data_IF_528579459979
#
_entry.id   IF_528579459979
#
_cell.length_a   1.000
_cell.length_b   1.000
_cell.length_c   1.000
_cell.angle_alpha   90.00
_cell.angle_beta   90.00
_cell.angle_gamma   90.00
#
_symmetry.space_group_name_H-M   'P 1'
#
loop_
_entity.id
_entity.type
_entity.pdbx_description
1 polymer ?
#
# COMPACT_ATOMS: atom_id res chain seq x y z
N UNK A 1 1.61 6.75 28.08
CA UNK A 1 2.26 5.09 28.11
C UNK A 1 2.33 4.84 26.71
N UNK A 2 3.31 4.23 26.29
CA UNK A 2 3.04 3.72 24.70
C UNK A 2 2.15 2.74 24.79
N UNK A 3 1.43 3.14 22.96
CA UNK A 3 0.81 1.91 22.78
C UNK A 3 1.47 0.64 22.52
N UNK A 4 0.94 -0.40 23.15
CA UNK A 4 1.42 -2.01 22.66
C UNK A 4 0.86 -2.50 21.44
N UNK A 5 1.95 -2.81 20.86
CA UNK A 5 1.88 -2.99 19.54
C UNK A 5 2.40 -4.71 18.94
N UNK A 6 1.36 -5.36 18.95
CA UNK A 6 1.58 -6.86 18.21
C UNK A 6 1.51 -7.14 17.09
N UNK A 7 2.20 -8.11 16.32
CA UNK A 7 2.60 -7.88 15.29
C UNK A 7 2.11 -9.66 14.73
N UNK A 8 1.36 -9.82 13.75
CA UNK A 8 1.19 -11.13 12.85
C UNK A 8 1.19 -11.14 11.75
N UNK A 9 2.25 -12.36 11.23
CA UNK A 9 3.46 -12.01 10.36
C UNK A 9 4.44 -11.09 10.08
N UNK A 10 5.70 -11.47 9.96
CA UNK A 10 7.19 -10.99 10.42
C UNK A 10 7.71 -10.89 8.83
N UNK A 11 6.88 -10.97 7.72
CA UNK A 11 7.20 -10.70 6.45
C UNK A 11 7.77 -9.27 6.47
N UNK A 12 7.79 -8.68 4.67
CA UNK A 12 8.18 -7.60 4.15
C UNK A 12 7.64 -6.32 5.31
N UNK A 13 6.27 -6.57 5.68
CA UNK A 13 5.37 -5.55 6.02
C UNK A 13 5.71 -5.22 7.62
N UNK A 14 5.50 -6.67 8.48
CA UNK A 14 5.61 -6.64 9.58
C UNK A 14 7.29 -6.28 9.86
N UNK A 15 8.23 -6.77 9.34
CA UNK A 15 9.30 -5.89 9.36
C UNK A 15 9.67 -4.48 9.50
N UNK A 16 8.81 -3.91 8.22
CA UNK A 16 9.39 -2.30 8.17
C UNK A 16 8.57 -2.03 9.35
N UNK A 17 7.13 -2.36 10.00
CA UNK A 17 6.40 -1.93 10.83
C UNK A 17 7.24 -1.93 12.04
N UNK A 18 7.84 -2.25 12.23
CA UNK A 18 8.86 -2.80 13.55
C UNK A 18 9.40 -1.95 13.86
N UNK A 19 10.50 -1.50 12.48
CA UNK A 19 11.62 -0.89 12.25
C UNK A 19 10.83 0.97 12.40
N UNK A 20 9.93 1.25 11.65
CA UNK A 20 9.38 2.38 11.98
C UNK A 20 9.00 2.38 12.98
N UNK A 21 8.50 1.78 14.20
CA UNK A 21 8.12 2.10 15.36
C UNK A 21 9.57 2.11 17.00
N UNK A 22 10.20 1.34 15.71
CA UNK A 22 11.82 1.13 16.93
C UNK A 22 12.22 2.89 16.81
N UNK A 23 11.92 3.23 15.48
CA UNK A 23 12.16 5.18 16.05
C UNK A 23 11.49 6.07 16.31
N UNK A 24 10.28 5.55 17.57
CA UNK A 24 8.90 6.31 17.67
C UNK A 24 8.72 5.79 19.32
N UNK A 25 8.50 7.39 19.88
CA UNK A 25 8.34 7.14 21.76
C UNK A 25 7.04 6.79 22.15
N UNK A 26 5.93 6.95 21.11
CA UNK A 26 4.53 6.80 21.18
C UNK A 26 4.28 5.63 21.07
N UNK A 27 4.75 4.57 20.60
CA UNK A 27 4.44 3.10 20.39
C UNK A 27 5.76 2.03 20.31
N UNK A 28 5.56 0.68 20.97
CA UNK A 28 6.44 -0.51 21.55
C UNK A 28 5.77 -1.60 20.48
N UNK A 29 6.77 -2.57 19.89
CA UNK A 29 6.28 -3.29 19.60
C UNK A 29 6.52 -4.44 20.91
N UNK A 30 5.61 -5.23 21.30
CA UNK A 30 5.48 -6.40 22.70
C UNK A 30 5.63 -7.45 22.01
N UNK A 31 5.02 -8.08 21.10
CA UNK A 31 4.81 -9.42 20.92
C UNK A 31 4.87 -9.43 18.93
N UNK A 32 5.56 -10.53 18.58
CA UNK A 32 5.66 -10.99 17.27
C UNK A 32 5.19 -12.43 16.73
N UNK A 33 4.18 -12.92 16.13
CA UNK A 33 3.52 -14.08 15.71
C UNK A 33 4.16 -14.52 14.36
N UNK A 34 5.03 -15.34 14.45
CA UNK A 34 5.40 -16.11 13.10
C UNK A 34 5.84 -17.83 13.15
N UNK A 35 5.92 -18.75 11.78
CA UNK A 35 5.98 -19.43 11.60
C UNK A 35 7.48 -19.86 11.58
N UNK A 36 8.01 -18.86 11.79
CA UNK A 36 9.74 -18.50 12.18
C UNK A 36 10.58 -18.78 13.15
N UNK A 37 11.72 -19.96 13.22
CA UNK A 37 12.32 -19.77 14.49
C UNK A 37 12.74 -18.01 14.78
N UNK A 38 13.44 -17.80 16.12
CA UNK A 38 13.58 -16.83 16.69
C UNK A 38 14.68 -16.07 15.69
N UNK A 39 15.83 -16.90 15.68
CA UNK A 39 16.78 -16.38 15.40
C UNK A 39 17.13 -16.09 13.94
N UNK A 40 15.81 -16.72 13.20
CA UNK A 40 15.79 -16.31 11.52
C UNK A 40 14.87 -15.20 11.27
N UNK A 41 14.19 -14.74 12.71
CA UNK A 41 13.84 -13.75 12.55
C UNK A 41 14.50 -12.78 13.24
N UNK A 42 15.44 -12.81 14.03
CA UNK A 42 16.49 -11.86 14.30
C UNK A 42 17.70 -11.05 13.29
N UNK A 43 17.76 -12.30 12.39
CA UNK A 43 18.73 -12.28 10.87
C UNK A 43 17.32 -11.51 9.81
N UNK A 44 16.65 -11.91 9.75
CA UNK A 44 15.77 -10.84 8.84
C UNK A 44 15.49 -9.58 8.97
N UNK A 45 15.29 -9.00 10.97
CA UNK A 45 15.78 -7.76 11.16
C UNK A 45 16.62 -7.10 10.54
N UNK A 46 17.43 -7.43 10.73
CA UNK A 46 19.04 -6.55 11.10
C UNK A 46 19.27 -7.05 9.11
N UNK A 47 19.15 -7.47 8.13
CA UNK A 47 19.41 -7.31 7.15
C UNK A 47 18.06 -7.40 6.11
N UNK A 48 18.39 -6.12 4.88
CA UNK A 48 17.11 -6.33 4.55
C UNK A 48 18.23 -5.63 2.93
N UNK A 49 17.53 -6.71 1.78
CA UNK A 49 18.34 -5.70 0.26
C UNK A 49 17.54 -4.33 0.23
N UNK A 50 16.99 -4.19 0.71
CA UNK A 50 16.45 -2.80 0.16
C UNK A 50 16.28 -1.48 1.16
N UNK A 51 16.55 -1.77 2.40
CA UNK A 51 16.46 -0.76 3.04
C UNK A 51 17.57 -1.14 4.37
N UNK A 52 18.72 -1.52 4.06
CA UNK A 52 19.53 -2.08 4.60
C UNK A 52 19.92 -2.72 5.68
N UNK A 53 20.77 -2.40 6.65
CA UNK A 53 20.90 -3.09 7.74
C UNK A 53 19.81 -2.35 8.65
N UNK A 54 19.49 -3.08 10.12
CA UNK A 54 19.11 -2.53 10.95
C UNK A 54 19.65 -1.36 11.84
N UNK A 55 19.11 -0.22 12.47
CA UNK A 55 19.92 0.81 13.16
C UNK A 55 20.35 0.23 14.59
N UNK A 56 19.32 -0.12 14.99
CA UNK A 56 19.59 -0.47 16.39
C UNK A 56 20.29 -1.96 16.57
N UNK A 57 20.18 -2.00 17.80
CA UNK A 57 20.57 -3.11 18.44
C UNK A 57 19.65 -4.49 18.19
N UNK A 58 19.80 -5.70 18.11
CA UNK A 58 18.99 -6.76 18.19
C UNK A 58 19.59 -8.06 18.20
N UNK A 59 19.44 -9.01 19.87
CA UNK A 59 19.82 -9.63 20.31
C UNK A 59 18.67 -11.01 20.73
N UNK A 60 19.15 -12.01 20.66
CA UNK A 60 18.15 -13.17 21.06
C UNK A 60 18.57 -13.67 22.19
N UNK A 61 17.53 -13.79 23.27
CA UNK A 61 17.58 -14.48 24.55
C UNK A 61 16.50 -15.12 25.40
N UNK A 62 16.58 -16.72 25.38
CA UNK A 62 15.94 -17.57 26.27
C UNK A 62 14.65 -17.76 25.34
N UNK A 63 15.04 -17.53 23.58
CA UNK A 63 13.84 -17.74 22.81
C UNK A 63 12.79 -16.37 22.64
N UNK A 64 13.23 -15.26 23.44
CA UNK A 64 13.20 -13.59 22.91
C UNK A 64 13.76 -13.07 22.05
N UNK A 65 13.10 -12.67 21.65
CA UNK A 65 13.63 -11.47 20.22
C UNK A 65 13.74 -9.97 21.64
N UNK A 66 14.94 -9.58 21.52
CA UNK A 66 15.40 -8.00 22.37
C UNK A 66 16.06 -7.27 20.85
N UNK A 67 14.80 -5.92 20.82
CA UNK A 67 15.54 -4.78 19.98
C UNK A 67 15.70 -3.70 20.93
N UNK A 68 16.40 -2.95 20.27
CA UNK A 68 16.93 -1.79 21.40
C UNK A 68 17.00 -1.95 22.81
N UNK A 69 17.36 -3.38 23.50
CA UNK A 69 17.06 -3.22 24.47
C UNK A 69 15.70 -3.41 25.36
N UNK A 70 14.55 -3.63 24.64
CA UNK A 70 13.36 -4.33 24.58
C UNK A 70 13.04 -5.52 24.29
N UNK A 71 12.71 -6.45 25.44
CA UNK A 71 12.16 -8.16 25.28
C UNK A 71 10.81 -8.02 24.07
N UNK A 72 10.90 -8.43 23.01
CA UNK A 72 9.77 -8.70 22.45
C UNK A 72 9.20 -10.32 22.35
N UNK A 73 8.13 -10.49 22.77
CA UNK A 73 7.55 -12.15 23.18
C UNK A 73 7.36 -12.42 21.61
N UNK A 74 8.14 -13.79 21.38
CA UNK A 74 7.57 -14.45 20.07
C UNK A 74 6.20 -15.50 20.00
N UNK A 75 6.09 -15.84 19.04
CA UNK A 75 5.14 -16.77 18.86
C UNK A 75 4.85 -17.47 17.74
N UNK A 76 4.95 -19.13 17.55
CA UNK A 76 4.84 -19.22 16.61
C UNK A 76 2.94 -20.24 16.78
N UNK A 77 2.16 -19.57 16.33
CA UNK A 77 0.71 -19.71 16.09
C UNK A 77 0.08 -19.51 15.11
N UNK A 78 -0.87 -20.78 14.11
CA UNK A 78 -1.21 -20.76 13.16
C UNK A 78 -2.46 -19.99 13.02
N UNK A 79 -3.09 -20.22 13.74
CA UNK A 79 -4.32 -19.78 14.72
C UNK A 79 -4.67 -18.21 15.41
N UNK A 80 -5.08 -17.07 14.72
CA UNK A 80 -4.56 -16.14 15.85
C UNK A 80 -5.60 -16.04 17.25
N UNK A 81 -6.42 -16.79 17.29
CA UNK A 81 -6.95 -17.51 18.60
C UNK A 81 -5.79 -17.84 19.63
N UNK A 82 -5.12 -18.36 19.36
CA UNK A 82 -4.25 -18.93 20.24
C UNK A 82 -2.53 -18.32 20.97
N UNK A 83 -2.62 -16.76 20.74
CA UNK A 83 -1.53 -16.19 20.25
C UNK A 83 -1.30 -15.31 21.79
N UNK A 84 -3.12 -15.41 22.48
CA UNK A 84 -3.13 -15.19 23.51
C UNK A 84 -2.11 -13.73 23.55
N UNK A 85 -2.72 -12.34 23.22
CA UNK A 85 -2.24 -10.87 23.23
C UNK A 85 -2.87 -10.22 24.86
N UNK A 86 -3.42 -10.82 25.48
CA UNK A 86 -3.98 -10.57 26.78
C UNK A 86 -2.92 -10.80 27.72
N UNK A 87 -2.02 -11.45 27.79
CA UNK A 87 -0.74 -11.58 28.21
C UNK A 87 0.06 -10.93 28.52
N UNK A 88 0.02 -10.30 27.61
CA UNK A 88 1.16 -8.75 27.30
C UNK A 88 0.59 -7.53 27.34
N UNK A 89 -0.46 -7.32 26.99
CA UNK A 89 -1.30 -6.17 27.30
C UNK A 89 -1.18 -5.59 26.34
N UNK A 90 -1.50 -6.27 24.47
CA UNK A 90 -1.72 -5.80 23.54
C UNK A 90 -2.76 -4.72 23.51
N UNK A 91 -2.72 -3.17 23.18
CA UNK A 91 -3.24 -2.07 22.43
C UNK A 91 -3.92 -2.64 21.05
N UNK A 92 -3.24 -3.21 20.09
CA UNK A 92 -3.13 -2.78 18.64
C UNK A 92 -2.43 -4.08 17.56
N UNK A 93 -2.77 -4.93 17.20
CA UNK A 93 -2.56 -5.96 16.15
C UNK A 93 -2.35 -5.37 14.73
N UNK A 94 -1.01 -5.84 14.40
CA UNK A 94 -0.86 -5.35 12.91
C UNK A 94 -0.59 -6.79 12.26
N UNK A 95 -2.51 -7.19 11.61
CA UNK A 95 -2.15 -7.90 10.86
C UNK A 95 -1.45 -7.85 9.72
N UNK A 96 -0.56 -8.87 9.35
CA UNK A 96 0.17 -8.89 8.08
C UNK A 96 0.77 -9.70 7.75
N UNK A 97 -0.17 -10.95 7.62
CA UNK A 97 0.08 -12.20 6.90
C UNK A 97 -0.48 -12.29 5.50
N UNK A 98 -1.45 -11.59 5.23
CA UNK A 98 -2.69 -11.52 4.12
C UNK A 98 -3.42 -12.88 3.95
N UNK A 99 -3.59 -13.40 5.09
CA UNK A 99 -4.36 -14.73 5.16
C UNK A 99 -5.53 -14.21 6.28
N UNK A 100 -5.60 -13.22 6.90
CA UNK A 100 -6.77 -13.14 7.90
C UNK A 100 -7.36 -11.67 7.33
N UNK A 101 -7.98 -11.07 6.26
CA UNK A 101 -8.62 -10.47 5.97
C UNK A 101 -9.96 -10.15 5.96
N UNK A 102 -10.85 -10.82 6.85
CA UNK A 102 -12.31 -10.27 6.66
C UNK A 102 -12.64 -10.31 8.50
N UNK A 103 -13.76 -9.40 8.62
CA UNK A 103 -14.05 -9.21 10.19
C UNK A 103 -14.35 -10.52 10.99
N UNK A 104 -14.84 -11.79 10.31
CA UNK A 104 -14.64 -13.02 11.21
C UNK A 104 -13.39 -13.43 11.23
N UNK A 105 -12.74 -13.43 10.49
CA UNK A 105 -10.87 -13.98 10.48
C UNK A 105 -10.26 -12.94 11.55
N UNK A 106 -10.18 -11.87 11.45
CA UNK A 106 -9.56 -10.95 12.20
C UNK A 106 -9.90 -10.58 13.78
N UNK A 107 -11.44 -11.12 14.05
CA UNK A 107 -11.90 -11.02 14.97
C UNK A 107 -11.13 -12.01 16.43
N UNK A 108 -10.51 -13.24 15.66
CA UNK A 108 -9.58 -13.69 16.62
C UNK A 108 -8.73 -13.46 17.23
N UNK A 109 -8.08 -12.29 16.71
CA UNK A 109 -7.35 -11.55 17.49
C UNK A 109 -7.70 -10.59 18.54
N UNK A 110 -8.97 -9.82 18.17
CA UNK A 110 -9.67 -9.66 19.55
C UNK A 110 -9.77 -10.71 20.97
N UNK A 111 -10.38 -11.78 19.69
CA UNK A 111 -10.80 -13.24 21.30
C UNK A 111 -9.45 -12.76 21.53
N UNK A 112 -8.55 -13.25 21.42
CA UNK A 112 -6.80 -13.35 22.04
C UNK A 112 -6.75 -12.44 22.87
N UNK A 113 -7.70 -11.24 23.16
CA UNK A 113 -7.16 -10.12 24.15
C UNK A 113 -6.78 -8.94 23.25
N UNK A 114 -6.39 -8.77 22.09
CA UNK A 114 -6.47 -7.77 21.43
C UNK A 114 -7.27 -6.34 21.35
N UNK A 115 -6.71 -5.16 21.30
CA UNK A 115 -8.16 -4.36 21.45
C UNK A 115 -8.48 -3.80 20.73
N UNK A 116 -7.70 -3.55 19.28
CA UNK A 116 -7.50 -3.14 17.74
C UNK A 116 -7.10 -4.07 16.92
N UNK A 117 -7.51 -4.14 15.85
CA UNK A 117 -6.80 -4.83 14.38
C UNK A 117 -6.71 -4.15 13.48
N UNK A 118 -5.48 -3.65 12.75
CA UNK A 118 -5.06 -3.00 11.51
C UNK A 118 -4.79 -4.32 10.74
N UNK A 119 -5.96 -4.53 9.76
CA UNK A 119 -5.48 -5.32 8.64
C UNK A 119 -4.46 -4.81 7.47
N UNK A 120 -3.40 -4.64 7.09
CA UNK A 120 -2.45 -4.53 6.45
C UNK A 120 -2.63 -4.56 5.08
N UNK A 121 -3.27 -5.06 4.32
CA UNK A 121 -3.83 -5.37 3.16
C UNK A 121 -5.40 -4.81 2.62
N UNK A 122 -5.66 -4.99 1.77
CA UNK A 122 -7.27 -5.02 1.37
C UNK A 122 -8.47 -6.01 2.27
N UNK A 123 -9.38 -5.23 2.76
CA UNK A 123 -10.69 -6.53 3.60
C UNK A 123 -11.03 -6.99 2.22
N UNK A 124 -11.28 -8.35 2.60
CA UNK A 124 -11.91 -8.73 1.30
C UNK A 124 -13.37 -9.40 1.61
N UNK A 125 -14.47 -8.49 2.40
CA UNK A 125 -15.38 -8.26 2.81
C UNK A 125 -15.64 -6.77 3.37
N UNK A 126 -16.90 -6.21 4.15
CA UNK A 126 -17.20 -4.86 4.41
C UNK A 126 -16.28 -4.24 6.04
N UNK A 127 -15.35 -4.78 5.70
CA UNK A 127 -14.31 -4.24 6.99
C UNK A 127 -14.66 -2.92 6.48
N UNK A 128 -14.40 -1.79 7.33
CA UNK A 128 -13.95 -0.76 7.00
C UNK A 128 -12.87 -0.88 6.61
N UNK A 129 -12.27 0.49 5.56
CA UNK A 129 -11.54 0.92 4.99
C UNK A 129 -10.96 1.95 5.47
N UNK A 130 -9.98 2.64 5.51
CA UNK A 130 -9.21 3.98 5.96
C UNK A 130 -8.05 4.23 5.23
N UNK A 131 -7.58 5.33 4.35
CA UNK A 131 -6.61 5.92 3.84
C UNK A 131 -6.31 7.24 4.45
N UNK A 132 -5.41 7.34 4.80
CA UNK A 132 -4.85 8.46 5.59
C UNK A 132 -4.84 10.39 4.60
N UNK A 133 -5.42 11.15 5.20
CA UNK A 133 -5.80 12.33 4.11
C UNK A 133 -6.60 12.12 3.59
N UNK A 134 -7.53 10.85 3.44
CA UNK A 134 -8.82 10.92 2.57
C UNK A 134 -10.17 10.79 3.15
N UNK A 135 -10.11 9.52 3.91
CA UNK A 135 -11.55 9.27 4.68
C UNK A 135 -10.76 9.05 5.96
N UNK A 136 -9.40 9.20 7.19
CA UNK A 136 -9.18 8.87 8.11
C UNK A 136 -10.61 9.34 9.28
N UNK A 137 -10.47 10.49 8.66
CA UNK A 137 -11.74 11.79 9.83
C UNK A 137 -13.00 10.67 10.21
N UNK A 138 -13.43 9.52 9.39
CA UNK A 138 -14.24 9.57 9.68
C UNK A 138 -14.35 8.30 10.57
N UNK A 139 -12.96 7.79 11.03
CA UNK A 139 -13.21 6.61 12.14
C UNK A 139 -13.56 6.83 13.33
N UNK A 140 -14.43 6.04 13.90
CA UNK A 140 -15.29 6.60 14.66
C UNK A 140 -14.95 5.04 16.18
N UNK A 141 -14.08 4.71 16.41
CA UNK A 141 -13.64 3.43 17.18
C UNK A 141 -13.46 2.10 16.83
N UNK A 142 -13.98 2.29 15.66
CA UNK A 142 -13.88 0.42 15.12
C UNK A 142 -12.91 -0.70 15.42
N UNK A 143 -13.18 -1.73 16.26
CA UNK A 143 -12.06 -2.28 16.90
C UNK A 143 -11.10 -3.14 15.34
N UNK A 144 -11.98 -3.47 14.06
CA UNK A 144 -11.19 -3.90 12.97
C UNK A 144 -11.25 -3.10 11.84
N UNK A 145 -10.19 -2.64 11.52
CA UNK A 145 -9.73 -1.95 10.53
C UNK A 145 -9.12 -2.53 9.25
N UNK A 146 -9.47 -1.59 8.10
CA UNK A 146 -8.04 -2.39 7.10
C UNK A 146 -7.42 -0.88 6.64
N UNK A 147 -5.85 -0.82 6.19
CA UNK A 147 -5.19 0.28 6.10
C UNK A 147 -5.46 -0.14 4.53
N UNK A 148 -6.14 -0.61 3.50
CA UNK A 148 -6.25 -0.66 2.14
C UNK A 148 -5.12 -1.18 1.78
N UNK A 149 -4.71 -1.02 0.36
CA UNK A 149 -3.64 -1.70 -0.63
C UNK A 149 -2.72 -0.47 -0.42
N UNK A 150 -1.22 -0.48 -0.78
CA UNK A 150 -0.23 0.31 -1.54
C UNK A 150 -1.10 1.37 -2.23
N UNK A 151 -1.32 0.38 -3.28
CA UNK A 151 -1.44 1.25 -4.95
C UNK A 151 -3.38 2.41 -4.63
N UNK A 152 -4.41 1.71 -3.51
CA UNK A 152 -5.01 2.33 -3.34
C UNK A 152 -4.06 3.83 -2.50
N UNK A 153 -3.73 3.18 -1.44
CA UNK A 153 -3.35 4.88 -0.91
C UNK A 153 -2.34 5.50 -1.65
N UNK A 154 -2.01 5.25 -2.70
CA UNK A 154 -1.00 6.29 -3.33
C UNK A 154 -2.48 6.65 -4.41
N UNK A 155 -3.05 6.08 -4.84
CA UNK A 155 -4.58 6.66 -6.05
C UNK A 155 -5.43 7.57 -5.38
N UNK A 156 -5.75 7.05 -3.71
CA UNK A 156 -6.91 7.90 -3.21
C UNK A 156 -6.32 8.94 -2.81
N UNK A 157 -5.37 9.72 -2.52
CA UNK A 157 -5.05 11.02 -2.50
C UNK A 157 -5.05 12.22 -3.60
N UNK A 158 -4.21 11.40 -4.74
CA UNK A 158 -4.35 12.20 -6.11
C UNK A 158 -5.87 12.33 -6.80
N UNK A 159 -7.00 10.86 -6.64
CA UNK A 159 -8.39 11.00 -7.21
C UNK A 159 -8.76 12.43 -6.21
N UNK A 160 -8.91 12.19 -4.85
CA UNK A 160 -9.31 13.22 -3.83
C UNK A 160 -9.38 14.25 -4.27
N UNK A 161 -7.87 14.88 -4.73
CA UNK A 161 -7.66 16.21 -5.09
C UNK A 161 -8.37 16.81 -6.59
N UNK A 162 -8.13 15.94 -7.04
CA UNK A 162 -9.14 16.19 -8.58
C UNK A 162 -10.32 16.10 -8.53
N UNK A 163 -10.82 14.87 -7.95
CA UNK A 163 -12.45 14.80 -7.80
C UNK A 163 -13.08 16.06 -7.00
N UNK A 164 -12.52 16.89 -6.50
CA UNK A 164 -12.26 18.23 -5.56
C UNK A 164 -12.40 18.94 -5.97
N UNK A 165 -11.53 19.42 -6.84
CA UNK A 165 -11.26 20.48 -7.77
C UNK A 165 -12.19 20.68 -8.91
N UNK A 166 -11.93 19.40 -9.73
CA UNK A 166 -12.43 19.44 -11.06
C UNK A 166 -13.57 18.59 -11.07
N UNK A 167 -13.65 17.61 -10.42
CA UNK A 167 -14.88 16.19 -10.50
C UNK A 167 -14.44 15.70 -11.82
N UNK A 168 -14.23 14.43 -11.07
CA UNK A 168 -14.10 12.72 -12.14
C UNK A 168 -15.39 12.57 -12.27
N UNK A 169 -15.12 12.28 -13.96
CA UNK A 169 -16.43 11.35 -14.49
C UNK A 169 -16.09 10.23 -14.50
N UNK A 170 -15.12 9.65 -15.06
CA UNK A 170 -14.44 8.15 -15.09
C UNK A 170 -12.96 8.41 -15.09
N UNK A 171 -12.21 6.92 -14.96
CA UNK A 171 -11.09 7.46 -15.20
C UNK A 171 -10.39 5.50 -15.38
N UNK A 172 -9.04 5.65 -15.35
CA UNK A 172 -8.45 4.25 -15.64
C UNK A 172 -7.04 4.48 -15.06
N UNK A 173 -7.11 3.45 -14.08
CA UNK A 173 -5.49 3.06 -13.45
C UNK A 173 -4.96 2.28 -14.01
N UNK A 174 -3.81 2.33 -14.73
CA UNK A 174 -2.17 1.43 -14.44
C UNK A 174 -1.38 1.60 -13.53
N UNK A 175 -0.97 0.45 -12.68
CA UNK A 175 0.39 0.58 -11.70
C UNK A 175 1.26 -0.25 -12.04
N UNK A 176 2.57 0.08 -12.94
CA UNK A 176 3.16 -0.24 -12.81
C UNK A 176 4.38 -0.26 -11.43
N UNK A 177 4.09 -2.12 -11.00
CA UNK A 177 4.16 -2.40 -9.70
C UNK A 177 5.34 -3.06 -9.71
N UNK A 178 6.13 -2.95 -8.49
CA UNK A 178 7.15 -3.66 -7.97
C UNK A 178 6.61 -4.61 -7.63
N UNK A 179 7.68 -5.92 -7.62
CA UNK A 179 8.05 -6.92 -7.56
C UNK A 179 7.35 -7.32 -5.84
N UNK A 180 6.68 -8.48 -5.62
CA UNK A 180 6.35 -8.48 -4.64
C UNK A 180 6.38 -9.95 -4.05
N UNK A 181 6.78 -10.72 -2.39
CA UNK A 181 7.05 -11.84 -2.38
C UNK A 181 6.19 -13.11 -3.06
N UNK A 182 4.72 -12.73 -3.90
CA UNK A 182 4.15 -14.04 -4.00
C UNK A 182 4.59 -14.30 -5.27
N UNK A 183 5.26 -13.51 -6.17
CA UNK A 183 6.39 -13.79 -7.01
C UNK A 183 7.25 -14.78 -7.39
N UNK A 184 7.49 -15.45 -8.25
CA UNK A 184 8.69 -16.55 -8.38
C UNK A 184 10.02 -16.10 -9.20
N UNK A 185 10.42 -16.04 -8.58
CA UNK A 185 12.07 -15.98 -9.03
C UNK A 185 12.41 -16.59 -10.78
N UNK A 186 11.86 -17.66 -10.70
CA UNK A 186 12.01 -18.55 -12.18
C UNK A 186 10.57 -19.09 -12.24
N UNK A 187 10.40 -19.66 -13.28
CA UNK A 187 8.93 -19.83 -13.78
C UNK A 187 8.67 -21.06 -12.87
N UNK A 188 7.53 -21.24 -12.30
CA UNK A 188 6.99 -22.02 -11.38
C UNK A 188 5.14 -22.26 -11.39
N UNK A 189 4.71 -23.30 -10.49
CA UNK A 189 3.15 -22.79 -10.47
C UNK A 189 2.83 -22.07 -9.68
N UNK A 190 2.00 -21.64 -10.49
CA UNK A 190 0.83 -20.87 -9.88
C UNK A 190 -0.72 -21.42 -10.46
N UNK A 191 -1.53 -21.84 -9.32
CA UNK A 191 -2.57 -21.79 -9.65
C UNK A 191 -3.83 -20.99 -9.45
N UNK A 192 -3.67 -19.73 -9.33
CA UNK A 192 -4.49 -19.02 -9.49
C UNK A 192 -4.35 -18.12 -10.61
N UNK A 193 -3.64 -17.87 -10.62
CA UNK A 193 -3.03 -16.79 -11.86
C UNK A 193 -1.71 -17.67 -12.80
N UNK A 194 -1.88 -17.75 -13.94
CA UNK A 194 -0.54 -18.55 -14.37
C UNK A 194 0.35 -17.05 -14.60
N UNK A 195 0.33 -16.28 -14.64
CA UNK A 195 1.29 -15.70 -15.51
C UNK A 195 1.90 -14.82 -14.04
N UNK A 196 1.39 -15.30 -12.94
CA UNK A 196 2.08 -14.87 -11.52
C UNK A 196 2.89 -15.98 -11.23
N UNK A 197 3.12 -17.11 -11.80
CA UNK A 197 4.02 -18.14 -11.92
C UNK A 197 5.27 -17.92 -12.69
N UNK A 198 4.99 -16.72 -13.61
CA UNK A 198 6.09 -16.52 -14.32
C UNK A 198 7.64 -15.79 -13.94
N UNK A 199 8.57 -16.43 -14.09
CA UNK A 199 9.94 -15.54 -13.52
C UNK A 199 9.75 -13.69 -13.50
N UNK A 200 9.90 -13.50 -12.41
CA UNK A 200 9.39 -11.73 -12.31
C UNK A 200 10.56 -10.98 -12.63
N UNK A 201 12.13 -11.31 -12.99
CA UNK A 201 13.20 -10.96 -12.82
C UNK A 201 13.55 -10.70 -14.35
N UNK A 202 12.90 -11.03 -15.31
CA UNK A 202 12.60 -11.43 -16.85
C UNK A 202 11.39 -10.82 -17.34
N UNK A 203 10.33 -10.32 -16.94
CA UNK A 203 8.64 -9.78 -17.56
C UNK A 203 8.33 -9.24 -16.97
N UNK A 204 7.70 -8.45 -18.00
CA UNK A 204 6.53 -7.47 -18.00
C UNK A 204 5.42 -8.88 -17.53
N UNK A 205 4.85 -8.64 -16.34
CA UNK A 205 3.63 -9.26 -15.88
C UNK A 205 2.09 -8.77 -15.53
N UNK A 206 1.36 -8.78 -16.61
CA UNK A 206 -0.12 -8.34 -16.27
C UNK A 206 -1.05 -8.72 -15.40
N UNK A 207 -1.00 -8.34 -14.46
CA UNK A 207 -2.58 -8.49 -13.04
C UNK A 207 -3.26 -7.80 -13.04
N UNK A 208 -4.57 -8.44 -12.57
CA UNK A 208 -5.31 -7.65 -12.19
C UNK A 208 -5.19 -6.99 -10.48
N UNK A 209 -6.41 -5.77 -10.32
CA UNK A 209 -5.69 -5.12 -9.19
C UNK A 209 -7.31 -4.58 -8.86
N UNK A 210 -7.53 -4.73 -7.68
CA UNK A 210 -8.62 -4.17 -6.99
C UNK A 210 -8.72 -2.84 -6.31
N UNK A 211 -7.20 -2.20 -6.70
CA UNK A 211 -6.76 -0.70 -6.28
C UNK A 211 -8.13 0.52 -6.38
N UNK A 212 -8.26 0.23 -7.71
CA UNK A 212 -9.11 1.48 -8.14
C UNK A 212 -10.83 1.17 -7.74
N UNK A 213 -11.27 0.04 -7.41
CA UNK A 213 -12.43 -0.31 -7.12
C UNK A 213 -12.31 0.01 -5.33
N UNK A 214 -11.12 0.17 -4.74
CA UNK A 214 -11.37 0.47 -3.76
C UNK A 214 -11.17 1.82 -3.30
N UNK A 215 -10.56 2.53 -3.95
CA UNK A 215 -10.86 4.36 -4.39
C UNK A 215 -12.09 4.37 -3.91
N UNK A 216 -13.35 3.81 -4.47
CA UNK A 216 -15.12 4.13 -4.37
C UNK A 216 -15.38 4.01 -3.13
N UNK A 217 -14.81 2.96 -2.49
CA UNK A 217 -14.92 2.60 -0.50
C UNK A 217 -14.43 3.79 0.01
N UNK A 218 -13.27 4.25 -0.25
CA UNK A 218 -12.98 5.32 0.75
C UNK A 218 -13.33 7.01 0.20
N UNK A 219 -13.90 6.76 -1.07
CA UNK A 219 -14.16 7.55 -1.44
C UNK A 219 -15.40 7.74 -2.35
N UNK A 220 -16.78 7.85 -1.52
CA UNK A 220 -18.25 7.08 -1.89
C UNK A 220 -18.26 8.03 -3.62
N UNK A 221 -18.28 8.79 -4.00
CA UNK A 221 -18.44 9.76 -5.06
C UNK A 221 -17.93 9.37 -6.47
N UNK A 222 -16.66 8.44 -6.10
CA UNK A 222 -15.73 7.98 -7.19
C UNK A 222 -16.36 6.00 -7.33
N UNK A 223 -17.34 5.63 -6.25
CA UNK A 223 -17.71 4.43 -6.89
C UNK A 223 -17.92 3.82 -8.03
N UNK A 224 -17.68 3.18 -8.26
CA UNK A 224 -17.94 2.78 -9.63
C UNK A 224 -16.84 3.72 -11.29
N UNK A 225 -16.47 4.49 -10.68
CA UNK A 225 -15.71 5.55 -11.82
C UNK A 225 -14.66 5.23 -12.42
N UNK A 226 -13.94 4.21 -11.33
CA UNK A 226 -12.61 3.87 -11.53
C UNK A 226 -12.62 2.37 -11.88
N UNK A 227 -11.40 2.39 -12.80
CA UNK A 227 -11.28 0.94 -13.34
C UNK A 227 -9.54 0.72 -13.18
N UNK A 228 -8.54 -0.02 -13.25
CA UNK A 228 -7.57 -0.53 -13.62
C UNK A 228 -6.78 -1.63 -13.78
N UNK A 229 -5.61 -1.64 -13.99
CA UNK A 229 -5.12 -2.59 -14.10
C UNK A 229 -3.57 -2.74 -13.49
N UNK A 230 -2.55 -3.81 -13.81
CA UNK A 230 -1.67 -3.76 -13.08
C UNK A 230 -0.02 -4.49 -13.75
N UNK A 231 0.92 -3.93 -13.92
CA UNK A 231 1.93 -4.38 -14.09
C UNK A 231 2.93 -4.93 -13.44
N UNK A 232 3.41 -6.39 -13.32
CA UNK A 232 4.89 -6.27 -12.62
C UNK A 232 5.84 -6.20 -13.00
N UNK A 233 6.47 -5.80 -12.63
CA UNK A 233 8.29 -4.75 -13.69
C UNK A 233 9.11 -5.48 -12.23
N UNK A 234 10.48 -5.81 -12.99
CA UNK A 234 12.05 -6.33 -12.35
C UNK A 234 11.97 -5.05 -11.33
N UNK A 235 11.59 -4.43 -10.65
CA UNK A 235 12.09 -3.29 -9.66
C UNK A 235 11.68 -4.09 -8.34
N UNK A 236 12.92 -3.76 -7.67
CA UNK A 236 12.64 -4.27 -6.07
C UNK A 236 11.51 -3.79 -5.12
N UNK A 237 11.67 -2.31 -5.58
CA UNK A 237 10.80 -1.44 -4.27
C UNK A 237 10.02 -0.24 -5.11
N UNK A 238 8.99 0.50 -4.46
CA UNK A 238 8.71 1.88 -5.68
C UNK A 238 7.70 1.67 -6.24
N UNK A 239 6.40 1.41 -6.20
CA UNK A 239 5.64 1.48 -7.72
C UNK A 239 5.15 2.87 -7.98
N UNK A 240 4.55 3.04 -9.88
CA UNK A 240 4.35 4.01 -9.95
C UNK A 240 2.29 3.66 -10.49
N UNK A 241 1.82 4.67 -10.21
CA UNK A 241 0.20 4.69 -10.44
C UNK A 241 0.09 6.03 -11.71
N UNK A 242 -0.06 5.44 -12.79
CA UNK A 242 -0.57 6.28 -14.06
C UNK A 242 -2.06 6.34 -13.82
N UNK A 243 -3.03 7.58 -13.86
CA UNK A 243 -4.13 7.61 -13.51
C UNK A 243 -4.43 8.88 -14.76
N UNK A 244 -5.11 7.88 -15.51
CA UNK A 244 -5.96 9.17 -16.82
C UNK A 244 -7.63 9.09 -16.46
N UNK A 245 -7.93 10.34 -16.45
CA UNK A 245 -9.06 10.42 -16.10
C UNK A 245 -9.81 11.64 -17.25
N UNK A 246 -11.49 11.26 -16.66
CA UNK A 246 -12.24 12.79 -17.69
C UNK A 246 -13.13 13.33 -17.00
N UNK A 247 -12.08 14.78 -16.87
CA UNK A 247 -12.66 15.61 -15.93
C UNK A 247 -14.16 16.40 -16.15
N UNK A 248 -15.01 16.86 -14.99
CA UNK A 248 -16.52 17.49 -15.23
C UNK A 248 -15.88 18.76 -15.70
N UNK A 249 -14.90 19.13 -15.07
CA UNK A 249 -14.55 21.13 -15.46
C UNK A 249 -13.13 21.00 -16.24
N UNK A 250 -13.55 21.67 -17.89
CA UNK A 250 -12.40 21.57 -18.41
C UNK A 250 -11.30 22.65 -17.32
N UNK A 251 -10.05 22.09 -17.54
CA UNK A 251 -9.05 22.44 -16.94
C UNK A 251 -7.35 22.11 -18.20
N UNK A 252 -6.49 23.15 -17.27
CA UNK A 252 -5.20 22.69 -17.80
C UNK A 252 -4.22 21.99 -16.96
N UNK A 253 -3.33 21.48 -17.32
CA UNK A 253 -2.12 20.77 -16.63
C UNK A 253 -1.60 21.54 -15.81
N UNK A 254 -1.47 22.93 -16.08
CA UNK A 254 -0.64 23.53 -14.98
C UNK A 254 -1.19 23.80 -13.90
N UNK A 255 -3.08 23.76 -13.93
CA UNK A 255 -4.33 24.05 -12.94
C UNK A 255 -3.90 22.43 -12.26
N UNK A 256 -4.24 21.38 -12.93
CA UNK A 256 -3.73 20.37 -11.66
C UNK A 256 -2.63 20.31 -11.02
N UNK A 257 -1.73 20.66 -11.68
CA UNK A 257 0.14 20.86 -10.73
C UNK A 257 -0.77 21.78 -9.44
N UNK A 258 -0.54 22.86 -9.80
CA UNK A 258 -0.97 23.83 -8.48
C UNK A 258 -2.07 23.11 -7.92
N UNK A 259 -3.05 22.35 -7.75
CA UNK A 259 -4.25 22.34 -6.81
C UNK A 259 -3.40 20.69 -6.15
N UNK A 260 -2.82 20.24 -6.75
CA UNK A 260 -1.50 18.95 -6.39
C UNK A 260 -0.36 19.38 -5.28
N UNK A 261 -0.11 20.75 -5.62
CA UNK A 261 0.97 21.23 -4.81
C UNK A 261 0.67 21.97 -3.50
N UNK A 262 -1.05 22.81 -3.94
CA UNK A 262 -1.48 23.58 -2.88
C UNK A 262 -1.81 22.37 -1.78
N UNK A 263 -2.49 21.17 -2.07
CA UNK A 263 -3.05 20.18 -1.21
C UNK A 263 -1.68 19.23 -0.58
N UNK A 264 -0.66 19.21 -1.38
CA UNK A 264 0.82 18.42 -0.74
C UNK A 264 1.26 19.50 0.51
N UNK A 265 1.45 21.08 0.49
CA UNK A 265 1.58 21.56 1.23
C UNK A 265 0.62 22.17 2.02
N UNK A 266 -0.63 21.93 2.23
CA UNK A 266 -1.73 22.43 3.37
C UNK A 266 -2.45 21.28 3.52
N UNK A 267 -3.95 20.85 2.98
CA UNK A 267 -4.29 19.81 3.94
C UNK A 267 -3.96 17.92 3.99
N UNK A 268 -2.98 18.02 2.46
CA UNK A 268 -2.22 16.59 2.58
C UNK A 268 -0.85 16.74 2.52
N UNK A 269 -0.43 17.69 3.62
CA UNK A 269 1.08 17.65 4.37
C UNK A 269 1.37 16.69 4.72
N UNK A 270 2.47 16.08 4.56
CA UNK A 270 2.75 14.46 5.67
C UNK A 270 2.21 13.64 4.53
N UNK A 271 1.44 13.92 3.79
CA UNK A 271 0.81 12.28 3.04
C UNK A 271 1.07 12.50 2.18
N UNK A 272 0.57 13.34 0.83
CA UNK A 272 0.88 13.49 -0.52
C UNK A 272 2.31 14.60 -0.96
N UNK A 273 3.44 14.60 -1.49
CA UNK A 273 4.22 14.96 -1.51
C UNK A 273 4.06 15.40 -3.14
N UNK A 274 5.23 16.46 -3.65
CA UNK A 274 5.35 16.79 -4.87
C UNK A 274 6.38 16.96 -5.37
N UNK A 275 6.78 16.82 -6.48
CA UNK A 275 8.10 17.45 -7.41
C UNK A 275 7.88 17.63 -8.83
N UNK A 276 9.09 18.35 -8.94
CA UNK A 276 9.41 19.19 -10.23
C UNK A 276 11.07 18.15 -10.97
N UNK A 277 11.12 17.52 -10.17
CA UNK A 277 12.76 17.06 -10.32
C UNK A 277 12.74 15.87 -11.75
N UNK A 278 13.40 15.68 -12.02
CA UNK A 278 13.28 14.55 -12.87
C UNK A 278 14.18 13.10 -12.20
N UNK A 279 13.09 12.60 -11.45
CA UNK A 279 13.77 11.51 -10.50
C UNK A 279 12.60 10.39 -11.31
N UNK A 280 13.34 9.34 -10.82
CA UNK A 280 13.08 7.72 -10.84
C UNK A 280 12.80 7.32 -9.22
N UNK A 281 12.21 6.00 -9.84
CA UNK A 281 11.44 4.96 -8.95
C UNK A 281 12.57 4.81 -7.67
N UNK A 282 13.63 4.85 -7.43
CA UNK A 282 14.63 4.07 -6.87
C UNK A 282 15.23 5.65 -5.86
N UNK A 283 14.64 6.77 -6.49
CA UNK A 283 15.10 8.14 -5.45
C UNK A 283 13.74 7.79 -4.60
N UNK A 284 13.00 7.14 -4.47
CA UNK A 284 11.53 7.14 -3.53
C UNK A 284 12.13 6.34 -2.25
N UNK A 285 12.93 5.21 -2.25
CA UNK A 285 13.41 4.50 -1.22
C UNK A 285 13.43 4.71 0.11
N UNK A 286 12.41 4.60 1.04
CA UNK A 286 12.62 5.48 2.16
C UNK A 286 11.98 6.60 2.38
N UNK A 287 10.88 6.80 1.45
CA UNK A 287 10.12 7.92 1.31
C UNK A 287 8.95 7.70 2.45
N UNK A 288 8.93 8.58 3.46
CA UNK A 288 7.86 8.47 4.43
C UNK A 288 6.41 8.94 3.90
N UNK A 289 6.10 9.66 3.06
CA UNK A 289 4.90 10.54 2.45
C UNK A 289 4.61 8.96 1.44
N UNK A 290 2.87 9.31 1.91
CA UNK A 290 1.99 7.68 1.06
C UNK A 290 1.89 7.89 -0.41
N UNK A 291 2.12 9.20 -1.13
CA UNK A 291 2.11 8.90 -2.27
C UNK A 291 3.21 10.38 -2.83
N UNK A 292 3.39 10.01 -4.05
CA UNK A 292 4.33 11.81 -4.60
C UNK A 292 3.77 11.77 -6.06
N UNK A 293 3.29 13.50 -6.36
CA UNK A 293 3.07 13.43 -7.35
C UNK A 293 4.39 13.62 -8.05
N UNK A 294 4.55 13.52 -9.58
CA UNK A 294 5.43 13.87 -10.49
C UNK A 294 4.81 14.93 -11.36
N UNK A 295 5.22 16.31 -11.10
CA UNK A 295 4.93 17.10 -12.10
C UNK A 295 5.17 17.46 -13.46
N UNK A 296 6.05 16.53 -13.34
CA UNK A 296 6.61 16.97 -14.82
C UNK A 296 6.45 15.19 -15.92
N UNK A 297 5.79 14.03 -15.45
CA UNK A 297 5.37 13.12 -15.93
C UNK A 297 3.93 13.13 -16.21
N UNK A 298 2.71 14.13 -15.98
CA UNK A 298 1.57 14.51 -16.68
C UNK A 298 1.74 14.99 -17.83
N UNK A 299 0.55 14.37 -18.44
CA UNK A 299 0.04 14.63 -19.74
C UNK A 299 -1.56 15.18 -19.53
N UNK A 300 -1.89 16.42 -20.01
CA UNK A 300 -3.46 17.18 -20.54
C UNK A 300 -3.58 16.97 -21.84
N UNK A 301 -4.19 16.05 -22.27
CA UNK A 301 -4.98 16.41 -23.86
C UNK A 301 -6.51 17.02 -23.79
N UNK A 302 -6.15 18.22 -24.54
CA UNK A 302 -7.23 19.26 -24.91
C UNK A 302 -7.86 17.78 -25.97
N UNK A 303 -9.18 17.06 -25.80
CA UNK A 303 -9.80 16.63 -26.54
C UNK A 303 -10.49 17.54 -27.49
N UNK A 304 -10.34 18.13 -28.66
CA UNK A 304 -10.69 19.15 -29.39
C UNK A 304 -12.33 18.39 -29.90
N UNK A 305 -13.34 18.71 -29.59
CA UNK A 305 -14.63 17.67 -29.49
C UNK A 305 -15.34 18.22 -30.93
N UNK A 306 -15.00 18.78 -31.67
CA UNK A 306 -14.71 18.89 -33.49
C UNK A 306 -13.90 18.11 -34.00
N UNK A 307 -14.22 17.00 -34.85
CA UNK A 307 -13.73 15.92 -35.63
C UNK A 307 -12.78 17.17 -36.89
N UNK A 308 -11.50 17.45 -37.05
CA UNK A 308 -11.40 18.45 -38.09
C UNK A 308 -11.04 17.01 -39.13
N UNK A 309 -11.49 17.47 -40.17
CA UNK A 309 -11.22 17.00 -41.74
C UNK A 309 -9.81 16.27 -41.83
N UNK A 310 -9.12 16.40 -41.31
CA UNK A 310 -7.84 15.88 -40.84
C UNK A 310 -7.61 14.37 -40.03
N UNK A 311 -8.57 14.11 -38.99
CA UNK A 311 -8.70 13.52 -38.59
C UNK A 311 -9.17 12.33 -39.02
N UNK A 312 -10.17 12.92 -40.18
CA UNK A 312 -10.76 11.44 -40.88
C UNK A 312 -9.76 10.60 -41.70
N UNK A 313 -8.70 10.96 -42.38
CA UNK A 313 -7.70 10.61 -43.02
C UNK A 313 -6.42 9.66 -42.33
N UNK A 314 -6.59 10.27 -41.09
CA UNK A 314 -5.63 9.29 -40.07
C UNK A 314 -6.19 7.93 -39.60
N UNK A 315 -7.77 7.40 -39.55
CA UNK A 315 -8.48 6.67 -39.25
C UNK A 315 -8.40 5.44 -40.42
N UNK A 316 -7.45 5.58 -41.48
CA UNK A 316 -7.45 4.90 -42.75
C UNK A 316 -5.65 4.66 -42.83
N UNK A 317 -5.41 4.20 -41.99
CA UNK A 317 -4.11 3.67 -41.65
C UNK A 317 -4.58 1.83 -42.27
N UNK A 318 -3.61 1.38 -43.76
CA UNK A 318 -4.09 -0.29 -43.82
C UNK A 318 -3.22 -1.20 -42.79
N UNK A 319 -4.65 -2.27 -42.83
CA UNK A 319 -3.49 -3.24 -41.81
C UNK A 319 -3.25 -3.84 -43.08
N UNK A 320 -1.56 -3.71 -43.30
CA UNK A 320 -0.84 -4.75 -43.73
C UNK A 320 0.49 -4.79 -43.32
N UNK A 321 0.57 -6.17 -43.14
CA UNK A 321 1.79 -7.59 -42.96
C UNK A 321 1.96 -7.34 -41.77
#
# INVERSE_FOLDING_TARGET
MSIKVGINGFGRIGRLVLRIIAERNDMEVVGINDLLDVDYIAYMLKFDSTHGRFTGSIDVKDGQLIVNGKTIRITSKRDPADIAWDQIGVDLVVESTGLFLTQETAQKHIDAGAKKVILSAPSKDSTPMFVMGVNHAEYSGQAIISNASCTTNCLAPLAKVLNENFGIVDGLMTTVHATTATQKTVDGPSFKDWRGGRGALQNIIPSSTGAAKAVGKVIPSLDGKLTGMAFRVPTANVSVVDLTVNLHKSTSYAEICAAMKQASEGELKGILGYTEEAVVSQDFIGENLTSVFDATAGIACLLYTSPSPRDKRQSRMPSSA
#
